data_IF_608922508005
#
_entry.id   IF_608922508005
#
_cell.length_a   1.000
_cell.length_b   1.000
_cell.length_c   1.000
_cell.angle_alpha   90.00
_cell.angle_beta   90.00
_cell.angle_gamma   90.00
#
_symmetry.space_group_name_H-M   'P 1'
#
loop_
_entity.id
_entity.type
_entity.pdbx_description
1 polymer ?
#
# COMPACT_ATOMS: atom_id res chain seq x y z
N UNK A 1 -46.53 -27.61 59.06
CA UNK A 1 -45.53 -27.08 58.82
C UNK A 1 -43.68 -27.88 58.07
N UNK A 2 -43.71 -27.05 56.65
CA UNK A 2 -42.36 -26.94 56.31
C UNK A 2 -41.24 -25.44 56.22
N UNK A 3 -39.89 -25.57 56.49
CA UNK A 3 -39.26 -25.04 57.06
C UNK A 3 -38.88 -24.00 55.11
N UNK A 4 -39.05 -22.83 55.90
CA UNK A 4 -38.59 -21.61 54.91
C UNK A 4 -37.02 -22.01 53.91
N UNK A 5 -36.82 -22.12 52.92
CA UNK A 5 -35.11 -21.80 52.16
C UNK A 5 -35.11 -20.39 51.79
N UNK A 6 -34.18 -19.77 51.91
CA UNK A 6 -34.32 -18.05 50.91
C UNK A 6 -33.64 -18.40 50.01
N UNK A 7 -34.18 -17.77 48.75
CA UNK A 7 -33.44 -17.61 47.40
C UNK A 7 -32.40 -16.42 47.78
N UNK A 8 -31.22 -16.51 47.43
CA UNK A 8 -30.30 -15.56 46.87
C UNK A 8 -29.87 -14.91 45.79
N UNK A 9 -30.25 -14.03 45.37
CA UNK A 9 -30.06 -13.30 44.03
C UNK A 9 -28.65 -13.17 43.78
N UNK A 10 -28.26 -13.71 43.03
CA UNK A 10 -27.11 -13.50 42.31
C UNK A 10 -27.30 -12.19 41.27
N UNK A 11 -26.31 -11.68 41.56
CA UNK A 11 -26.59 -10.17 40.62
C UNK A 11 -25.47 -10.72 39.56
N UNK A 12 -25.75 -10.33 38.26
CA UNK A 12 -25.40 -10.09 37.00
C UNK A 12 -24.24 -8.96 37.67
N UNK A 13 -23.26 -9.11 37.38
CA UNK A 13 -22.49 -7.78 37.09
C UNK A 13 -22.11 -7.29 35.92
N UNK A 14 -22.46 -6.59 35.36
CA UNK A 14 -22.38 -5.95 33.95
C UNK A 14 -20.87 -5.19 34.25
N UNK A 15 -20.22 -6.25 32.95
CA UNK A 15 -18.78 -5.47 33.01
C UNK A 15 -19.12 -3.88 32.61
N UNK A 16 -18.37 -2.80 33.69
CA UNK A 16 -18.55 -1.61 33.38
C UNK A 16 -17.27 -1.11 32.63
N UNK A 17 -17.71 -0.30 31.97
CA UNK A 17 -16.41 0.82 31.01
C UNK A 17 -15.10 0.35 31.39
N UNK A 18 -14.30 0.23 30.93
CA UNK A 18 -12.80 -0.15 31.04
C UNK A 18 -11.91 0.93 30.27
N UNK A 19 -11.19 1.44 31.54
CA UNK A 19 -10.41 2.81 31.00
C UNK A 19 -9.19 2.65 30.88
N UNK A 20 -8.42 3.32 30.22
CA UNK A 20 -6.72 2.93 30.15
C UNK A 20 -6.23 2.77 31.69
N UNK A 21 -6.61 3.82 32.66
CA UNK A 21 -6.17 4.20 33.96
C UNK A 21 -6.35 2.84 34.67
N UNK A 22 -7.25 1.67 34.47
CA UNK A 22 -6.96 0.79 34.80
C UNK A 22 -6.26 -0.50 34.73
N UNK A 23 -5.09 -0.22 33.23
CA UNK A 23 -4.00 -1.31 32.91
C UNK A 23 -2.90 -0.51 33.35
N UNK A 24 -2.90 1.18 32.87
CA UNK A 24 -1.14 1.45 32.75
C UNK A 24 -1.16 1.88 34.02
N UNK A 25 -1.63 2.04 35.16
CA UNK A 25 -1.36 2.64 36.66
C UNK A 25 -1.59 1.76 37.23
N UNK A 26 -2.28 0.29 37.31
CA UNK A 26 -2.64 -0.55 38.34
C UNK A 26 -1.49 -1.02 39.25
N UNK A 27 -1.56 -0.61 40.82
CA UNK A 27 -0.11 -1.38 41.42
C UNK A 27 -0.66 -2.73 41.89
N UNK A 28 -1.35 -3.71 41.49
CA UNK A 28 -2.64 -4.66 41.69
C UNK A 28 -2.90 -5.36 40.95
N UNK A 29 -2.29 -6.80 40.46
CA UNK A 29 -3.21 -7.22 39.80
C UNK A 29 -4.33 -8.24 39.94
N UNK A 30 -5.22 -7.40 40.45
CA UNK A 30 -6.54 -8.01 41.14
C UNK A 30 -7.65 -8.30 40.11
N UNK A 31 -7.55 -9.16 39.88
CA UNK A 31 -8.06 -10.03 38.74
C UNK A 31 -8.11 -10.48 37.68
N UNK A 32 -6.98 -11.33 37.65
CA UNK A 32 -6.67 -12.38 36.51
C UNK A 32 -8.22 -13.31 36.22
N UNK A 33 -8.79 -13.08 35.28
CA UNK A 33 -9.81 -13.64 34.69
C UNK A 33 -9.45 -15.01 34.77
N UNK A 34 -10.31 -16.45 35.79
CA UNK A 34 -9.69 -17.73 35.12
C UNK A 34 -10.06 -17.94 33.39
N UNK A 35 -8.88 -17.73 33.20
CA UNK A 35 -8.57 -19.00 31.70
C UNK A 35 -9.96 -20.22 31.72
N UNK A 36 -10.51 -20.26 30.95
CA UNK A 36 -11.49 -21.22 30.60
C UNK A 36 -10.66 -21.88 29.54
N UNK A 37 -9.64 -22.47 29.37
CA UNK A 37 -8.66 -23.06 28.46
C UNK A 37 -9.43 -24.28 28.07
N UNK A 38 -10.62 -24.78 28.60
CA UNK A 38 -10.69 -26.15 27.72
C UNK A 38 -11.90 -25.98 26.57
N UNK A 39 -12.49 -24.91 26.71
CA UNK A 39 -13.46 -24.51 25.36
C UNK A 39 -13.07 -23.84 24.39
N UNK A 40 -11.49 -23.12 24.34
CA UNK A 40 -11.16 -22.79 23.08
C UNK A 40 -10.46 -23.71 22.15
N UNK A 41 -9.83 -24.28 22.81
CA UNK A 41 -9.20 -25.77 22.13
C UNK A 41 -10.37 -26.42 21.52
N UNK A 42 -11.25 -27.13 22.28
CA UNK A 42 -12.49 -27.68 21.42
C UNK A 42 -12.97 -26.86 19.94
N UNK A 43 -12.84 -25.69 20.34
CA UNK A 43 -13.52 -25.27 18.92
C UNK A 43 -12.62 -24.82 17.78
N UNK A 44 -11.24 -24.61 18.25
CA UNK A 44 -9.65 -25.00 17.28
C UNK A 44 -10.13 -26.10 16.89
N UNK A 45 -10.22 -27.20 17.35
CA UNK A 45 -10.42 -28.69 17.00
C UNK A 45 -11.61 -28.73 15.51
N UNK A 46 -12.13 -28.04 16.04
CA UNK A 46 -13.31 -28.16 14.69
C UNK A 46 -13.08 -27.05 13.24
N UNK A 47 -12.53 -26.33 13.43
CA UNK A 47 -12.07 -25.10 12.21
C UNK A 47 -10.72 -25.81 11.52
N UNK A 48 -10.19 -27.09 12.07
CA UNK A 48 -8.73 -27.52 11.47
C UNK A 48 -8.94 -29.22 10.77
N UNK A 49 -10.14 -29.43 9.97
CA UNK A 49 -10.32 -30.68 9.31
C UNK A 49 -9.59 -29.87 7.96
N UNK A 50 -7.73 -30.29 8.26
CA UNK A 50 -7.35 -30.07 6.74
C UNK A 50 -8.20 -31.42 6.00
N UNK A 51 -7.98 -31.06 4.58
CA UNK A 51 -8.05 -32.54 3.58
C UNK A 51 -6.69 -33.05 4.06
N UNK A 52 -7.05 -34.44 3.64
CA UNK A 52 -6.45 -35.13 3.72
C UNK A 52 -4.78 -35.56 3.07
N UNK A 53 -4.50 -34.43 2.09
CA UNK A 53 -3.50 -33.96 1.44
C UNK A 53 -2.95 -32.98 1.78
N UNK A 54 -3.01 -31.90 3.02
CA UNK A 54 -2.63 -31.11 3.18
C UNK A 54 -1.26 -31.30 4.88
N UNK A 55 -1.11 -32.73 5.02
CA UNK A 55 -0.22 -32.67 5.83
C UNK A 55 0.91 -32.70 5.24
N UNK A 56 2.09 -31.55 5.76
CA UNK A 56 3.78 -31.49 5.25
C UNK A 56 4.18 -33.44 5.76
N UNK A 57 4.59 -33.72 4.83
CA UNK A 57 5.53 -34.84 5.11
C UNK A 57 6.75 -34.32 6.36
N UNK A 58 6.33 -34.65 7.56
CA UNK A 58 7.29 -34.22 8.34
C UNK A 58 8.45 -35.40 8.36
N UNK A 59 9.49 -35.13 7.24
CA UNK A 59 10.42 -36.14 6.90
C UNK A 59 11.84 -35.42 7.03
N UNK A 60 12.26 -34.92 8.10
CA UNK A 60 13.62 -34.46 7.82
C UNK A 60 14.85 -35.52 8.68
N UNK A 61 15.38 -36.43 7.57
CA UNK A 61 15.66 -37.10 8.28
C UNK A 61 17.36 -37.51 6.84
N UNK A 62 18.27 -37.68 6.96
CA UNK A 62 19.54 -38.27 6.23
C UNK A 62 19.37 -39.55 6.21
N UNK A 63 19.25 -40.41 5.25
CA UNK A 63 19.18 -41.59 4.73
C UNK A 63 21.10 -41.97 4.59
N UNK A 64 21.92 -42.61 5.98
CA UNK A 64 22.87 -43.60 5.39
C UNK A 64 22.59 -44.53 5.03
N UNK A 65 23.15 -45.55 3.45
CA UNK A 65 23.81 -46.71 3.07
C UNK A 65 24.64 -47.42 4.03
N UNK A 66 23.90 -48.38 4.94
CA UNK A 66 24.92 -49.35 5.62
C UNK A 66 25.08 -50.74 4.35
N UNK A 67 26.33 -51.44 4.22
CA UNK A 67 26.21 -52.32 3.34
C UNK A 67 27.01 -53.41 4.51
N UNK A 68 25.64 -54.60 4.65
CA UNK A 68 26.45 -55.67 5.57
C UNK A 68 27.29 -57.25 5.09
N UNK A 69 28.28 -57.45 5.39
CA UNK A 69 29.30 -58.40 4.98
C UNK A 69 28.84 -59.41 3.87
N UNK A 70 27.45 -59.20 3.58
CA UNK A 70 27.04 -60.32 3.00
C UNK A 70 26.20 -59.36 1.33
N UNK A 71 26.88 -58.18 0.78
CA UNK A 71 26.52 -57.50 -0.16
C UNK A 71 24.72 -56.55 -0.02
N UNK A 72 24.69 -57.11 0.79
CA UNK A 72 22.70 -56.13 1.02
C UNK A 72 22.92 -55.10 1.47
N UNK A 73 22.04 -54.21 0.73
CA UNK A 73 22.32 -52.90 1.29
C UNK A 73 21.08 -52.45 1.91
N UNK A 74 20.90 -51.86 3.36
CA UNK A 74 19.91 -51.49 3.98
C UNK A 74 19.99 -49.98 4.39
N UNK A 75 18.98 -49.03 4.22
CA UNK A 75 19.11 -47.79 4.47
C UNK A 75 18.32 -47.38 5.85
N UNK A 76 18.70 -46.49 6.58
CA UNK A 76 18.49 -46.42 7.80
C UNK A 76 18.67 -45.19 7.95
N UNK A 77 17.46 -44.68 8.84
CA UNK A 77 17.34 -42.72 8.84
C UNK A 77 17.77 -42.76 10.53
N UNK A 78 19.06 -41.82 10.72
CA UNK A 78 19.34 -41.24 11.91
C UNK A 78 18.96 -39.81 12.04
N UNK A 79 18.52 -39.75 13.22
CA UNK A 79 18.36 -38.05 13.64
C UNK A 79 19.02 -37.16 14.32
N UNK A 80 19.51 -36.18 13.42
CA UNK A 80 20.44 -35.42 14.00
C UNK A 80 20.32 -34.45 15.05
N UNK A 81 21.01 -34.38 16.68
CA UNK A 81 20.55 -33.60 17.06
C UNK A 81 21.07 -31.90 17.09
N UNK A 82 20.60 -31.31 17.28
CA UNK A 82 20.97 -29.40 16.95
C UNK A 82 22.28 -29.04 17.83
N UNK A 83 23.06 -28.95 17.12
CA UNK A 83 24.45 -28.05 17.69
C UNK A 83 24.01 -26.78 18.25
N UNK A 84 23.93 -26.76 19.60
CA UNK A 84 24.62 -25.11 20.47
C UNK A 84 25.80 -24.93 19.92
N UNK A 85 25.54 -23.53 19.75
CA UNK A 85 27.32 -22.67 19.08
C UNK A 85 27.46 -22.26 20.55
N UNK A 86 28.31 -22.67 20.66
CA UNK A 86 29.31 -21.43 21.90
C UNK A 86 29.35 -20.41 21.35
N UNK A 87 28.84 -19.33 22.08
CA UNK A 87 29.30 -18.10 21.95
C UNK A 87 30.76 -17.69 22.77
N UNK A 88 31.24 -17.33 21.50
CA UNK A 88 32.77 -16.69 22.07
C UNK A 88 32.73 -15.03 22.47
N UNK A 89 33.18 -14.95 23.94
CA UNK A 89 33.00 -13.71 24.61
C UNK A 89 33.78 -13.02 23.87
N UNK A 90 33.37 -11.46 23.37
CA UNK A 90 34.21 -10.82 22.98
C UNK A 90 33.31 -9.53 23.69
N UNK A 91 33.92 -9.33 24.63
CA UNK A 91 33.67 -7.43 25.69
C UNK A 91 33.50 -6.99 24.83
N UNK A 92 32.39 -6.65 24.74
CA UNK A 92 31.81 -5.32 24.50
C UNK A 92 30.72 -4.61 24.88
N UNK A 93 30.93 -3.50 25.77
CA UNK A 93 30.07 -2.67 26.71
C UNK A 93 28.54 -3.48 25.96
N UNK A 94 27.49 -4.02 27.25
CA UNK A 94 26.28 -4.39 26.53
C UNK A 94 25.24 -2.80 26.75
N UNK A 95 25.17 -2.34 25.21
CA UNK A 95 23.99 -1.37 25.27
C UNK A 95 22.96 -2.17 25.59
N UNK A 96 22.03 -2.95 26.69
CA UNK A 96 21.22 -3.52 26.64
C UNK A 96 19.96 -2.68 25.30
N UNK A 97 19.93 -3.49 23.66
CA UNK A 97 18.81 -3.37 23.45
C UNK A 97 17.93 -3.83 23.56
N UNK A 98 17.54 -2.52 23.70
CA UNK A 98 15.84 -2.66 24.61
C UNK A 98 14.54 -3.32 24.01
N UNK A 99 14.64 -4.47 23.75
CA UNK A 99 13.71 -5.20 22.82
C UNK A 99 12.39 -4.58 22.91
N UNK A 100 11.77 -4.02 22.05
CA UNK A 100 10.18 -4.09 22.30
C UNK A 100 9.30 -5.57 22.66
N UNK A 101 8.56 -4.62 23.47
CA UNK A 101 7.53 -6.18 23.74
C UNK A 101 6.66 -6.50 22.44
N UNK A 102 6.71 -7.87 21.83
CA UNK A 102 5.97 -8.52 21.19
C UNK A 102 4.55 -8.60 21.23
N UNK A 103 3.95 -7.98 20.94
CA UNK A 103 2.18 -7.88 21.40
C UNK A 103 1.72 -9.37 20.32
N UNK A 104 0.56 -9.80 20.04
CA UNK A 104 -0.22 -10.78 19.22
C UNK A 104 -0.97 -9.97 18.34
N UNK A 105 -0.95 -10.45 16.74
CA UNK A 105 -1.40 -9.45 15.98
C UNK A 105 -3.01 -9.04 16.28
N UNK A 106 -3.83 -9.44 17.05
CA UNK A 106 -5.05 -9.22 17.74
C UNK A 106 -4.99 -8.29 18.48
N UNK A 107 -4.07 -7.45 19.11
CA UNK A 107 -3.98 -6.01 19.66
C UNK A 107 -3.94 -5.37 18.80
N UNK A 108 -2.44 -5.42 17.58
CA UNK A 108 -2.44 -4.41 16.44
C UNK A 108 -4.00 -4.15 15.54
N UNK A 109 -4.86 -5.37 15.39
CA UNK A 109 -6.36 -5.05 14.50
C UNK A 109 -6.91 -4.69 15.77
N UNK A 110 -6.97 -4.34 17.16
CA UNK A 110 -7.94 -3.67 17.86
C UNK A 110 -7.56 -2.39 18.26
N UNK A 111 -6.04 -2.28 17.57
CA UNK A 111 -5.62 -0.50 17.64
C UNK A 111 -5.63 -0.42 16.40
N UNK A 112 -5.78 -0.85 15.45
CA UNK A 112 -5.83 -0.66 14.01
C UNK A 112 -7.50 0.56 13.61
N UNK A 113 -8.82 0.03 14.44
CA UNK A 113 -9.80 0.26 14.76
C UNK A 113 -9.70 1.73 14.61
N UNK A 114 -8.99 2.23 15.63
CA UNK A 114 -9.14 4.07 15.96
C UNK A 114 -8.10 4.85 15.24
N UNK A 115 -7.08 4.24 13.90
CA UNK A 115 -6.34 4.90 13.45
C UNK A 115 -7.02 5.32 12.30
N UNK A 116 -6.69 6.85 11.95
CA UNK A 116 -7.40 7.89 10.88
C UNK A 116 -6.27 7.47 9.74
N UNK A 117 -6.74 8.20 8.43
CA UNK A 117 -6.17 7.85 6.97
C UNK A 117 -4.84 8.73 7.52
N UNK A 118 -4.67 9.61 7.93
CA UNK A 118 -3.35 10.51 8.30
C UNK A 118 -2.57 10.10 9.32
N UNK A 119 -2.76 8.90 9.80
CA UNK A 119 -1.96 8.13 10.49
C UNK A 119 -1.74 6.44 10.30
N UNK A 120 -2.21 6.23 9.47
CA UNK A 120 -1.55 4.63 8.64
C UNK A 120 -0.30 4.73 8.57
N UNK A 121 0.61 5.64 7.72
CA UNK A 121 2.26 5.55 7.75
C UNK A 121 2.58 5.58 9.23
N UNK A 122 2.17 6.27 10.37
CA UNK A 122 2.91 6.30 11.57
C UNK A 122 2.42 4.99 12.11
N UNK A 123 1.14 4.72 12.15
CA UNK A 123 0.56 2.92 12.84
C UNK A 123 1.75 2.04 12.01
N UNK A 124 1.52 2.16 10.68
CA UNK A 124 2.58 1.03 10.16
C UNK A 124 4.06 1.26 10.29
N UNK A 125 4.82 2.20 10.82
CA UNK A 125 5.83 2.33 11.30
C UNK A 125 6.27 1.89 12.84
N UNK A 126 5.06 1.69 13.76
CA UNK A 126 5.71 1.42 15.03
C UNK A 126 6.93 -0.28 15.07
N UNK A 127 6.15 -0.80 14.51
CA UNK A 127 6.71 -2.66 14.28
C UNK A 127 6.22 -3.20 13.39
N UNK A 128 6.90 -4.27 13.23
CA UNK A 128 6.40 -5.37 11.94
C UNK A 128 4.58 -5.85 11.53
N UNK A 129 4.34 -6.16 12.82
CA UNK A 129 3.33 -6.39 13.19
C UNK A 129 2.06 -5.62 12.76
N UNK A 130 2.90 -4.34 13.14
CA UNK A 130 1.89 -3.19 12.74
C UNK A 130 1.56 -2.82 11.60
N UNK A 131 2.88 -2.86 10.86
CA UNK A 131 3.02 -3.09 9.14
C UNK A 131 2.27 -4.19 8.43
N UNK A 132 2.52 -5.58 9.01
CA UNK A 132 1.37 -6.46 8.60
C UNK A 132 0.08 -6.24 8.48
N UNK A 133 -0.34 -5.32 9.29
CA UNK A 133 -1.85 -5.27 9.54
C UNK A 133 -2.21 -4.52 8.44
N UNK A 134 -1.72 -3.29 8.52
CA UNK A 134 -1.76 -2.17 7.34
C UNK A 134 -1.76 -2.97 5.74
N UNK A 135 -0.87 -4.45 5.55
CA UNK A 135 -0.90 -5.10 4.42
C UNK A 135 -1.87 -5.58 4.31
N UNK A 136 -3.06 -6.11 5.07
CA UNK A 136 -4.76 -7.23 5.33
C UNK A 136 -5.11 -6.14 4.84
N UNK A 137 -6.17 -7.09 3.77
CA UNK A 137 -7.39 -6.53 3.04
C UNK A 137 -8.65 -5.58 4.08
N UNK A 138 -8.63 -6.40 5.12
CA UNK A 138 -9.42 -6.48 6.71
C UNK A 138 -9.37 -5.15 7.10
N UNK A 139 -7.84 -4.64 7.05
CA UNK A 139 -7.76 -2.85 7.62
C UNK A 139 -8.44 -1.86 6.22
N UNK A 140 -8.06 -2.21 5.43
CA UNK A 140 -8.57 -1.62 4.16
C UNK A 140 -10.41 -1.04 4.47
N UNK A 141 -10.20 -2.34 4.67
CA UNK A 141 -12.36 -2.34 4.16
C UNK A 141 -12.35 -1.90 5.25
N UNK A 142 -12.08 -1.55 6.37
CA UNK A 142 -12.92 -1.25 8.04
C UNK A 142 -12.59 0.20 8.03
N UNK A 143 -10.84 0.87 7.24
CA UNK A 143 -10.82 2.11 7.16
C UNK A 143 -12.19 2.67 6.50
N UNK A 144 -12.40 2.11 4.75
CA UNK A 144 -13.20 2.61 4.30
C UNK A 144 -14.59 2.44 4.91
N UNK A 145 -15.31 1.58 5.48
CA UNK A 145 -16.28 1.44 5.85
C UNK A 145 -16.13 2.41 7.16
N UNK A 146 -15.15 2.40 7.92
CA UNK A 146 -15.74 3.82 9.18
C UNK A 146 -15.73 5.27 8.38
N UNK A 147 -15.03 5.78 7.24
CA UNK A 147 -15.20 7.00 7.08
C UNK A 147 -15.80 7.06 5.39
N UNK A 148 -16.67 5.82 5.29
CA UNK A 148 -17.33 6.23 3.94
C UNK A 148 -18.70 6.94 3.85
N UNK A 149 -18.94 8.09 2.94
CA UNK A 149 -20.02 9.06 2.81
C UNK A 149 -19.91 9.23 1.52
N UNK A 150 -21.31 8.95 1.54
CA UNK A 150 -22.15 9.15 -0.16
C UNK A 150 -22.14 10.84 -0.42
N UNK A 151 -21.22 10.73 -1.25
CA UNK A 151 -20.69 11.84 -2.17
C UNK A 151 -20.83 12.24 -3.62
N UNK A 152 -21.21 13.17 -4.26
CA UNK A 152 -21.67 12.77 -5.64
C UNK A 152 -20.40 13.14 -6.82
N UNK A 153 -19.70 13.43 -6.18
CA UNK A 153 -17.86 13.36 -6.70
C UNK A 153 -17.52 12.17 -6.66
N UNK A 154 -18.13 11.03 -5.74
CA UNK A 154 -17.20 9.67 -5.95
C UNK A 154 -17.48 8.69 -7.08
N UNK A 155 -16.65 8.17 -7.85
CA UNK A 155 -16.76 7.95 -9.26
C UNK A 155 -17.09 6.62 -8.77
N UNK A 156 -17.95 5.68 -9.81
CA UNK A 156 -18.96 4.24 -9.45
C UNK A 156 -17.54 3.44 -9.08
N UNK A 157 -16.46 3.45 -9.32
CA UNK A 157 -15.15 2.48 -9.33
C UNK A 157 -15.17 2.21 -8.03
N UNK A 158 -14.72 3.77 -6.96
CA UNK A 158 -15.05 3.85 -5.27
C UNK A 158 -15.93 3.67 -4.67
N UNK A 159 -17.27 2.96 -5.39
CA UNK A 159 -18.50 2.67 -4.39
C UNK A 159 -18.48 1.37 -3.86
N UNK A 160 -19.14 1.20 -2.72
CA UNK A 160 -19.03 0.33 -2.00
C UNK A 160 -18.84 -0.89 -2.82
N UNK A 161 -20.05 -1.03 -3.58
CA UNK A 161 -20.30 -1.89 -4.52
C UNK A 161 -19.19 -2.72 -5.39
N UNK A 162 -18.65 -1.36 -5.45
CA UNK A 162 -17.20 -2.29 -6.49
C UNK A 162 -15.70 -2.64 -5.70
N UNK A 163 -16.05 -2.05 -4.51
CA UNK A 163 -14.97 -2.44 -3.59
C UNK A 163 -15.43 -3.31 -2.79
N UNK A 164 -15.37 -4.89 -3.38
CA UNK A 164 -15.40 -5.94 -2.96
C UNK A 164 -14.42 -6.91 -2.97
N UNK A 165 -13.35 -6.60 -4.34
CA UNK A 165 -12.04 -6.88 -4.71
C UNK A 165 -10.92 -7.30 -3.69
N UNK A 166 -10.03 -8.08 -3.39
CA UNK A 166 -9.03 -7.49 -2.54
C UNK A 166 -8.17 -7.04 -2.97
N UNK A 167 -7.84 -7.41 -4.40
CA UNK A 167 -7.14 -6.56 -5.47
C UNK A 167 -6.78 -5.30 -5.85
N UNK A 168 -5.45 -4.43 -5.28
CA UNK A 168 -5.79 -3.10 -5.99
C UNK A 168 -6.85 -2.26 -4.51
N UNK A 169 -7.45 -2.73 -3.28
CA UNK A 169 -8.08 -2.19 -2.09
C UNK A 169 -7.62 -1.11 -2.03
N UNK A 170 -6.26 -1.31 -1.53
CA UNK A 170 -5.46 -0.44 -0.78
C UNK A 170 -5.37 0.89 -1.39
N UNK A 171 -5.05 0.96 -3.11
CA UNK A 171 -5.12 2.02 -3.59
C UNK A 171 -6.37 2.73 -4.03
N UNK A 172 -7.45 1.95 -3.90
CA UNK A 172 -8.57 2.80 -4.48
C UNK A 172 -9.29 2.81 -3.25
N UNK A 173 -8.89 2.35 -1.96
CA UNK A 173 -9.76 3.44 -0.64
C UNK A 173 -8.91 4.61 -0.44
N UNK A 174 -7.59 4.30 -1.17
CA UNK A 174 -6.25 5.81 -0.57
C UNK A 174 -7.44 6.76 -1.90
N UNK A 175 -7.87 6.32 -2.91
CA UNK A 175 -8.15 7.65 -3.66
C UNK A 175 -9.80 7.90 -3.40
N UNK A 176 -10.66 7.14 -2.59
CA UNK A 176 -11.58 7.09 -2.12
C UNK A 176 -11.57 8.05 -1.05
N UNK A 177 -10.50 7.90 -0.16
CA UNK A 177 -10.46 8.94 0.95
C UNK A 177 -10.48 10.31 0.45
N UNK A 178 -9.24 11.04 -0.77
CA UNK A 178 -9.41 11.62 -1.05
C UNK A 178 -10.69 12.46 -1.95
N UNK A 179 -11.94 11.73 -2.08
CA UNK A 179 -13.10 12.18 -2.01
C UNK A 179 -14.23 12.67 -1.36
N UNK A 180 -13.87 12.37 0.13
CA UNK A 180 -14.75 11.76 1.34
C UNK A 180 -14.29 12.48 2.50
N UNK A 181 -12.96 12.19 2.65
CA UNK A 181 -12.38 12.63 3.90
C UNK A 181 -11.84 14.26 3.99
N UNK A 182 -12.58 15.03 5.00
CA UNK A 182 -12.17 16.36 4.80
C UNK A 182 -11.10 16.74 4.49
N UNK A 183 -9.81 15.79 5.77
CA UNK A 183 -8.70 16.80 6.07
C UNK A 183 -7.83 16.37 4.64
N UNK A 184 -8.16 15.17 3.63
CA UNK A 184 -7.62 15.09 2.71
C UNK A 184 -7.94 16.19 1.11
N UNK A 185 -9.37 16.27 1.26
CA UNK A 185 -10.00 17.35 0.60
C UNK A 185 -9.48 18.30 0.33
N UNK A 186 -9.42 18.95 1.61
CA UNK A 186 -8.89 20.05 1.98
C UNK A 186 -7.45 20.69 1.42
N UNK A 187 -6.82 19.76 1.83
CA UNK A 187 -5.08 19.74 1.35
C UNK A 187 -5.06 20.00 0.05
N UNK A 188 -6.09 19.34 -0.64
CA UNK A 188 -6.30 19.27 -2.29
C UNK A 188 -6.57 21.20 -2.81
N UNK A 189 -7.33 21.47 -2.10
CA UNK A 189 -8.36 22.57 -1.91
C UNK A 189 -6.84 23.70 -1.74
N UNK A 190 -5.97 23.55 -0.47
CA UNK A 190 -4.88 24.41 -0.22
C UNK A 190 -4.12 24.47 -1.52
N UNK A 191 -3.90 26.39 -1.48
CA UNK A 191 -3.20 27.06 -2.77
C UNK A 191 -1.71 26.11 -2.32
N UNK A 192 -1.30 26.16 -1.19
CA UNK A 192 0.03 25.58 -0.89
C UNK A 192 0.70 24.27 -1.65
N UNK A 193 -0.16 23.41 -2.06
CA UNK A 193 -0.09 22.19 -2.60
C UNK A 193 -0.09 22.37 -4.05
N UNK A 194 -1.14 23.53 -4.54
CA UNK A 194 -1.62 23.58 -6.14
C UNK A 194 0.16 24.76 -6.43
N UNK A 195 0.80 25.42 -5.60
CA UNK A 195 1.42 26.19 -5.67
C UNK A 195 2.98 25.71 -5.71
N UNK A 196 3.55 24.64 -5.17
CA UNK A 196 4.49 23.84 -4.59
C UNK A 196 5.19 23.00 -5.98
N UNK A 197 4.39 22.20 -6.84
CA UNK A 197 4.63 21.59 -7.93
C UNK A 197 4.92 22.21 -8.90
N UNK A 198 6.35 22.53 -8.86
CA UNK A 198 6.99 23.53 -9.96
C UNK A 198 6.94 21.55 -11.12
N UNK A 199 6.89 21.66 -12.44
CA UNK A 199 6.91 20.66 -13.23
C UNK A 199 8.05 19.89 -13.67
N UNK A 200 9.30 20.67 -12.21
CA UNK A 200 10.28 19.67 -12.59
C UNK A 200 10.62 18.68 -11.87
N UNK A 201 9.33 18.35 -11.02
CA UNK A 201 9.70 17.41 -10.27
C UNK A 201 9.35 15.77 -11.19
N UNK A 202 9.14 16.26 -12.88
CA UNK A 202 8.71 15.04 -13.58
C UNK A 202 10.13 14.66 -14.39
N UNK A 203 10.96 15.54 -14.10
CA UNK A 203 12.14 15.38 -14.96
C UNK A 203 13.19 14.49 -14.82
N UNK A 204 13.23 13.19 -15.94
CA UNK A 204 13.66 11.53 -15.78
C UNK A 204 12.82 10.67 -15.81
N UNK A 205 11.57 11.14 -15.61
CA UNK A 205 10.34 10.77 -15.85
C UNK A 205 10.08 10.21 -17.37
N UNK A 206 9.38 8.90 -17.70
CA UNK A 206 8.77 8.24 -19.12
C UNK A 206 8.06 8.42 -18.92
N UNK A 207 7.93 9.20 -20.93
CA UNK A 207 6.23 9.57 -21.09
C UNK A 207 5.66 8.48 -21.75
N UNK A 208 4.39 8.10 -21.00
CA UNK A 208 3.86 6.69 -21.10
C UNK A 208 2.68 6.74 -22.16
N UNK A 209 2.05 8.15 -21.80
CA UNK A 209 0.84 8.34 -22.53
C UNK A 209 0.56 9.71 -22.75
N UNK A 210 -0.24 10.71 -24.04
CA UNK A 210 -0.57 11.91 -24.72
C UNK A 210 -2.39 11.86 -24.86
N UNK A 211 -2.43 12.61 -24.58
CA UNK A 211 -3.43 12.79 -24.67
C UNK A 211 -4.20 14.41 -24.55
N UNK A 212 -5.24 14.98 -25.16
CA UNK A 212 -5.67 16.26 -25.16
C UNK A 212 -7.47 16.02 -24.93
N UNK A 213 -8.02 17.27 -24.44
CA UNK A 213 -9.40 17.58 -24.45
C UNK A 213 -10.13 19.09 -25.03
N UNK A 214 -10.99 19.06 -25.39
CA UNK A 214 -11.48 20.69 -25.47
C UNK A 214 -12.00 21.18 -24.29
N UNK A 215 -12.25 21.77 -23.38
CA UNK A 215 -13.35 22.30 -22.03
C UNK A 215 -13.39 23.41 -22.07
N UNK A 216 -14.42 24.21 -22.23
CA UNK A 216 -14.57 25.10 -21.67
C UNK A 216 -13.92 26.64 -22.61
N UNK A 217 -13.76 26.40 -24.03
CA UNK A 217 -13.16 26.87 -24.60
C UNK A 217 -11.33 27.25 -24.48
N UNK A 218 -10.62 26.07 -23.49
CA UNK A 218 -9.37 25.88 -23.55
C UNK A 218 -9.29 24.56 -24.18
N UNK A 219 -7.95 24.18 -24.20
CA UNK A 219 -6.98 22.81 -24.61
C UNK A 219 -6.29 22.22 -23.43
N UNK A 220 -6.66 21.27 -23.07
CA UNK A 220 -5.83 20.27 -21.98
C UNK A 220 -5.32 19.56 -22.60
N UNK A 221 -3.82 19.27 -22.55
CA UNK A 221 -2.93 18.72 -22.78
C UNK A 221 -2.45 18.09 -21.36
N UNK A 222 -2.54 15.78 -21.82
CA UNK A 222 -2.16 15.63 -20.67
C UNK A 222 -0.69 14.73 -20.64
N UNK A 223 0.11 14.88 -19.94
CA UNK A 223 1.32 13.87 -20.18
C UNK A 223 1.51 13.43 -19.00
N UNK A 224 1.11 11.22 -19.21
CA UNK A 224 1.08 10.37 -17.79
C UNK A 224 2.88 10.26 -18.20
N UNK A 225 3.30 10.84 -16.87
CA UNK A 225 4.92 10.61 -16.58
C UNK A 225 4.64 9.60 -15.85
N UNK A 226 5.96 8.19 -16.35
CA UNK A 226 6.09 6.91 -15.29
C UNK A 226 7.38 7.18 -14.99
N UNK A 227 7.79 7.02 -13.42
CA UNK A 227 8.99 6.73 -13.06
C UNK A 227 9.66 5.71 -13.14
N UNK A 228 10.69 5.83 -14.03
CA UNK A 228 11.68 5.22 -14.87
C UNK A 228 12.48 4.23 -13.49
N UNK A 229 11.75 2.69 -12.64
CA UNK A 229 12.47 1.87 -12.72
C UNK A 229 13.70 1.43 -12.94
N UNK A 230 14.91 1.89 -12.47
CA UNK A 230 16.31 1.25 -11.88
C UNK A 230 15.50 -0.13 -11.76
N UNK A 231 16.30 -0.96 -11.87
CA UNK A 231 15.34 -2.11 -11.31
C UNK A 231 16.07 -2.63 -9.93
N UNK A 232 15.13 -2.11 -9.45
CA UNK A 232 15.21 -2.08 -7.67
C UNK A 232 13.81 -2.99 -7.42
N UNK A 233 14.08 -3.91 -7.20
CA UNK A 233 13.31 -5.13 -6.26
C UNK A 233 12.68 -4.33 -5.11
N UNK A 234 11.45 -3.53 -5.43
CA UNK A 234 10.62 -3.00 -4.10
C UNK A 234 9.30 -3.25 -4.46
N UNK A 235 8.53 -5.02 -4.44
CA UNK A 235 8.03 -5.48 -4.14
C UNK A 235 8.10 -7.04 -3.33
N UNK A 236 9.02 -7.83 -3.42
CA UNK A 236 9.40 -8.89 -3.36
C UNK A 236 9.90 -9.07 -2.03
N UNK A 237 9.24 -8.97 -0.86
CA UNK A 237 9.30 -9.50 0.59
C UNK A 237 8.95 -10.85 0.11
N UNK A 238 8.48 -11.72 -0.85
CA UNK A 238 8.27 -12.65 -2.17
C UNK A 238 9.55 -13.22 -2.05
N UNK A 239 10.05 -14.09 -1.02
CA UNK A 239 11.55 -15.17 -1.25
C UNK A 239 10.59 -16.46 -1.80
N UNK A 240 10.35 -16.25 -2.85
CA UNK A 240 9.63 -17.52 -3.53
C UNK A 240 9.67 -16.81 -5.33
N UNK A 241 11.15 -18.09 -5.70
CA UNK A 241 11.33 -17.72 -6.85
C UNK A 241 10.64 -17.76 -8.16
N UNK A 242 9.10 -18.60 -7.43
CA UNK A 242 8.14 -18.84 -8.32
C UNK A 242 7.22 -18.07 -8.91
N UNK A 243 6.67 -17.99 -10.06
CA UNK A 243 6.05 -16.88 -10.46
C UNK A 243 4.90 -16.84 -9.72
N UNK A 244 4.27 -15.81 -9.07
CA UNK A 244 3.03 -15.87 -8.46
C UNK A 244 1.47 -15.94 -8.81
N UNK A 245 0.70 -17.59 -7.95
CA UNK A 245 -0.24 -18.36 -8.60
C UNK A 245 -1.10 -16.93 -8.70
N UNK A 246 -2.75 -17.35 -9.98
CA UNK A 246 -3.85 -16.28 -9.81
C UNK A 246 -4.31 -15.71 -8.67
N UNK A 247 -4.32 -16.79 -7.86
CA UNK A 247 -4.89 -16.54 -6.57
C UNK A 247 -4.37 -15.37 -5.67
N UNK A 248 -2.81 -15.70 -5.91
CA UNK A 248 -2.38 -14.49 -5.20
C UNK A 248 -1.62 -13.15 -5.66
N UNK A 249 -2.14 -13.29 -7.00
CA UNK A 249 -2.66 -12.00 -7.30
C UNK A 249 -3.64 -11.57 -6.96
N UNK A 250 -5.02 -12.24 -7.90
CA UNK A 250 -6.03 -11.34 -7.22
C UNK A 250 -6.03 -10.77 -5.64
N UNK A 251 -5.37 -11.42 -4.52
CA UNK A 251 -5.34 -11.32 -3.01
C UNK A 251 -4.31 -10.39 -2.82
N UNK A 252 -3.51 -9.37 -3.96
CA UNK A 252 -2.88 -8.41 -3.89
C UNK A 252 -3.49 -7.20 -3.85
N UNK A 253 -3.73 -6.69 -1.97
CA UNK A 253 -4.40 -5.45 -1.76
C UNK A 253 -3.62 -4.32 -2.05
N UNK A 254 -2.26 -4.27 -2.52
CA UNK A 254 -0.92 -3.25 -2.52
C UNK A 254 -1.06 -2.94 -4.25
N UNK A 255 -1.68 -3.96 -5.53
CA UNK A 255 -1.85 -3.57 -6.49
C UNK A 255 -1.93 -2.57 -7.05
N UNK A 256 -1.14 -1.64 -7.56
CA UNK A 256 -1.57 -0.16 -8.07
C UNK A 256 -0.53 0.12 -9.52
N UNK A 257 -1.28 -0.39 -10.65
CA UNK A 257 -0.44 0.19 -12.29
C UNK A 257 -0.31 1.46 -12.38
N UNK A 258 -0.84 2.20 -11.74
CA UNK A 258 -0.11 3.68 -11.36
C UNK A 258 0.54 4.36 -10.43
N UNK A 259 0.97 3.23 -9.67
CA UNK A 259 2.42 3.27 -8.73
C UNK A 259 3.21 4.24 -9.38
N UNK A 260 4.18 4.78 -8.90
CA UNK A 260 5.05 6.09 -8.95
C UNK A 260 4.97 6.57 -10.65
N UNK A 261 3.28 6.66 -11.30
CA UNK A 261 3.11 7.93 -12.09
C UNK A 261 1.72 9.14 -11.82
N UNK A 262 2.43 9.94 -12.78
CA UNK A 262 1.92 11.11 -11.97
C UNK A 262 1.16 12.19 -13.68
N UNK A 263 0.42 12.72 -13.23
CA UNK A 263 -0.13 13.57 -15.44
C UNK A 263 0.58 14.49 -14.72
N UNK A 264 1.39 15.23 -15.74
CA UNK A 264 1.30 16.80 -16.28
C UNK A 264 -0.07 17.42 -16.91
N UNK A 265 -0.83 18.14 -16.36
CA UNK A 265 -2.19 18.40 -16.92
C UNK A 265 -1.98 20.31 -17.19
N UNK A 266 -1.69 20.64 -18.21
CA UNK A 266 -1.49 21.58 -18.69
C UNK A 266 -2.91 22.41 -19.81
N UNK A 267 -3.32 23.87 -19.15
CA UNK A 267 -4.08 24.15 -20.04
C UNK A 267 -3.43 25.11 -20.80
N UNK A 268 -4.45 24.98 -22.21
CA UNK A 268 -3.99 26.15 -22.99
C UNK A 268 -4.96 27.02 -23.63
N UNK A 269 -4.67 28.32 -24.08
CA UNK A 269 -6.02 28.44 -25.02
C UNK A 269 -6.56 28.02 -26.30
N UNK A 270 -4.96 27.66 -27.08
CA UNK A 270 -5.08 27.31 -28.32
C UNK A 270 -4.74 26.02 -28.20
N UNK A 271 -5.28 25.38 -29.88
CA UNK A 271 -4.65 23.97 -29.76
C UNK A 271 -3.33 24.37 -30.78
N UNK A 272 -2.68 23.29 -29.78
CA UNK A 272 -0.69 22.92 -30.35
C UNK A 272 -0.94 21.75 -30.45
N UNK A 273 -0.33 21.34 -31.56
CA UNK A 273 0.03 20.00 -32.32
C UNK A 273 1.23 19.40 -31.69
N UNK A 274 1.39 18.21 -30.92
CA UNK A 274 2.28 17.93 -30.16
C UNK A 274 3.62 16.66 -31.23
N UNK A 275 4.43 16.89 -31.22
CA UNK A 275 5.43 15.68 -31.82
C UNK A 275 5.07 15.07 -30.92
N UNK A 276 5.97 13.63 -31.30
CA UNK A 276 5.48 12.28 -31.20
C UNK A 276 6.61 12.02 -29.80
N UNK A 277 6.35 12.10 -28.76
CA UNK A 277 7.12 12.00 -27.25
C UNK A 277 6.90 11.03 -26.65
N UNK A 278 5.84 9.98 -27.13
CA UNK A 278 5.54 8.55 -26.37
C UNK A 278 6.78 8.01 -26.17
N UNK A 279 6.94 7.19 -24.76
CA UNK A 279 8.11 6.35 -24.47
C UNK A 279 9.62 6.92 -24.78
N UNK A 280 9.56 8.78 -24.34
CA UNK A 280 11.06 9.35 -24.47
C UNK A 280 11.20 9.60 -22.78
N UNK A 281 11.82 10.00 -22.26
CA UNK A 281 12.00 10.53 -20.74
C UNK A 281 11.91 12.34 -20.80
N UNK A 282 11.39 13.09 -20.31
CA UNK A 282 11.48 14.27 -19.59
C UNK A 282 13.42 14.83 -19.40
N UNK A 283 13.97 15.54 -20.35
CA UNK A 283 15.05 15.64 -19.44
C UNK A 283 14.83 17.14 -19.13
N UNK A 284 14.25 17.91 -19.94
CA UNK A 284 14.54 19.50 -19.42
C UNK A 284 12.66 20.60 -18.93
N UNK A 285 12.55 20.96 -18.20
CA UNK A 285 11.14 21.74 -18.17
C UNK A 285 11.29 22.90 -17.77
N UNK A 286 10.89 23.72 -18.63
CA UNK A 286 11.01 25.81 -18.44
C UNK A 286 9.70 26.20 -18.48
N UNK A 287 9.70 27.08 -17.82
CA UNK A 287 8.33 28.04 -17.55
C UNK A 287 8.87 29.48 -17.52
N UNK A 288 8.66 29.29 -18.76
CA UNK A 288 8.78 31.67 -19.39
C UNK A 288 7.57 32.47 -19.18
N UNK A 289 7.65 33.43 -19.52
CA UNK A 289 5.99 34.29 -19.55
C UNK A 289 5.96 34.23 -21.22
N UNK A 290 4.86 34.32 -21.30
CA UNK A 290 4.47 34.17 -23.11
C UNK A 290 4.42 35.19 -23.44
N UNK A 291 4.10 35.87 -25.09
CA UNK A 291 4.67 37.24 -25.10
C UNK A 291 2.87 38.31 -25.11
N UNK A 292 3.35 39.25 -24.52
CA UNK A 292 2.43 40.25 -23.59
C UNK A 292 2.25 39.91 -22.15
N UNK A 293 2.88 38.67 -21.60
CA UNK A 293 3.62 38.70 -19.91
C UNK A 293 2.13 38.66 -19.53
N UNK A 294 0.80 38.18 -20.08
CA UNK A 294 -0.15 37.90 -18.96
C UNK A 294 -0.41 36.03 -18.97
N UNK A 295 0.47 35.13 -19.62
CA UNK A 295 0.21 33.71 -19.82
C UNK A 295 1.43 33.09 -19.73
N UNK A 296 2.09 32.34 -19.12
CA UNK A 296 3.11 31.48 -18.99
C UNK A 296 3.05 31.25 -21.02
N UNK A 297 5.02 30.44 -20.98
CA UNK A 297 5.09 29.89 -22.06
C UNK A 297 5.83 28.25 -21.42
N UNK A 298 5.41 26.89 -21.62
CA UNK A 298 5.88 26.22 -21.01
C UNK A 298 6.61 25.39 -22.06
N UNK A 299 8.10 25.04 -21.63
CA UNK A 299 8.95 24.30 -22.72
C UNK A 299 9.17 22.94 -21.89
N UNK A 300 9.18 21.83 -22.70
CA UNK A 300 8.99 20.26 -22.35
C UNK A 300 10.45 19.79 -23.40
N UNK A 301 11.72 19.54 -22.57
CA UNK A 301 12.42 18.37 -23.86
C UNK A 301 12.47 17.70 -22.85
N UNK A 302 11.85 16.53 -24.23
CA UNK A 302 12.08 15.14 -24.55
C UNK A 302 13.30 14.37 -25.22
N UNK A 303 13.94 13.06 -24.94
CA UNK A 303 14.85 12.72 -25.29
C UNK A 303 15.27 11.17 -24.66
N UNK A 304 16.06 10.53 -25.84
CA UNK A 304 16.43 9.21 -25.23
C UNK A 304 16.80 9.22 -24.32
N UNK A 305 16.36 7.95 -23.19
CA UNK A 305 16.90 7.43 -21.59
C UNK A 305 18.29 7.22 -21.52
N UNK A 306 19.17 7.48 -22.71
CA UNK A 306 20.54 7.43 -22.60
C UNK A 306 21.01 8.99 -22.51
N UNK A 307 20.49 9.49 -23.04
CA UNK A 307 20.69 11.31 -23.35
C UNK A 307 20.27 11.98 -22.26
N UNK A 308 19.06 11.21 -21.37
CA UNK A 308 18.53 11.59 -19.84
C UNK A 308 19.83 11.93 -18.87
N UNK A 309 21.09 11.25 -19.07
CA UNK A 309 22.35 11.24 -17.75
C UNK A 309 23.35 11.84 -18.81
N UNK A 310 23.07 12.75 -20.21
CA UNK A 310 24.51 13.83 -20.74
C UNK A 310 23.51 14.75 -21.79
N UNK A 311 24.02 16.18 -21.08
CA UNK A 311 23.61 16.64 -21.87
C UNK A 311 24.25 16.73 -23.19
N UNK A 312 23.59 16.10 -24.27
CA UNK A 312 24.12 16.03 -25.10
C UNK A 312 23.16 16.70 -26.31
N UNK A 313 23.35 17.90 -27.08
CA UNK A 313 22.14 18.90 -27.81
C UNK A 313 21.58 17.59 -29.39
N UNK A 314 22.04 16.86 -29.77
CA UNK A 314 21.61 16.26 -30.78
C UNK A 314 19.94 15.99 -31.45
N UNK A 315 19.56 15.07 -30.23
CA UNK A 315 18.51 13.79 -30.62
C UNK A 315 17.32 14.78 -29.06
N UNK A 316 17.20 15.76 -29.31
CA UNK A 316 15.82 15.87 -28.46
C UNK A 316 14.58 16.77 -29.00
N UNK A 317 13.02 16.29 -28.70
CA UNK A 317 12.40 16.32 -29.01
C UNK A 317 11.85 17.87 -28.08
N UNK A 318 11.64 18.95 -28.83
CA UNK A 318 11.35 20.24 -27.54
C UNK A 318 9.63 20.40 -27.96
N UNK A 319 8.84 19.91 -27.01
CA UNK A 319 7.11 20.91 -27.17
C UNK A 319 7.49 22.54 -26.37
N UNK A 320 6.50 23.24 -27.12
CA UNK A 320 6.10 24.34 -26.60
C UNK A 320 4.99 24.22 -26.56
N UNK A 321 4.58 25.09 -25.61
CA UNK A 321 3.09 25.16 -25.35
C UNK A 321 3.05 26.94 -24.86
N UNK A 322 2.12 27.33 -25.83
CA UNK A 322 2.39 28.81 -25.59
C UNK A 322 0.73 29.21 -26.27
N UNK A 323 -0.08 30.22 -25.80
CA UNK A 323 0.03 30.55 -24.37
C UNK A 323 -0.89 29.89 -23.29
N UNK A 324 -0.15 29.46 -21.65
CA UNK A 324 -0.06 28.25 -21.29
C UNK A 324 -1.27 29.05 -19.84
N UNK A 325 -2.30 29.10 -19.89
CA UNK A 325 -3.34 29.58 -18.59
C UNK A 325 -2.98 28.87 -16.83
N UNK A 326 -2.60 27.84 -17.18
CA UNK A 326 -2.09 27.03 -16.00
C UNK A 326 -2.24 25.97 -15.98
N UNK A 327 -0.75 25.44 -15.09
CA UNK A 327 -0.45 24.16 -15.33
C UNK A 327 -0.39 23.07 -13.82
N UNK A 328 -0.68 21.90 -13.80
CA UNK A 328 -0.70 21.02 -12.39
C UNK A 328 -0.34 19.23 -12.78
N UNK A 329 0.57 19.24 -11.78
CA UNK A 329 0.85 17.59 -11.59
C UNK A 329 -0.02 17.02 -10.75
N UNK A 330 -0.47 16.04 -10.93
CA UNK A 330 -1.55 14.81 -10.29
C UNK A 330 -0.83 13.69 -10.02
N UNK A 331 -0.88 13.56 -8.84
CA UNK A 331 -0.56 12.12 -8.32
C UNK A 331 -1.50 11.27 -8.87
N UNK A 332 -0.94 9.89 -8.43
CA UNK A 332 -2.50 9.04 -8.78
C UNK A 332 -3.17 8.74 -8.31
N UNK A 333 -2.97 8.94 -7.05
CA UNK A 333 -4.23 9.60 -6.18
C UNK A 333 -5.22 10.17 -5.87
N UNK A 334 -5.20 11.36 -6.40
CA UNK A 334 -5.67 12.65 -6.83
C UNK A 334 -7.18 12.52 -7.48
N UNK A 335 -7.86 13.34 -6.86
CA UNK A 335 -9.58 12.91 -7.53
C UNK A 335 -9.95 13.37 -8.91
N UNK A 336 -9.07 14.06 -9.88
CA UNK A 336 -8.95 14.65 -11.18
C UNK A 336 -7.70 13.56 -11.82
N UNK A 337 -7.17 12.65 -11.14
CA UNK A 337 -6.39 11.78 -12.16
C UNK A 337 -7.70 10.45 -12.72
N UNK A 338 -7.69 10.62 -14.04
CA UNK A 338 -8.22 9.27 -14.83
C UNK A 338 -8.16 8.21 -14.18
N UNK A 339 -9.18 7.42 -14.39
CA UNK A 339 -9.37 5.91 -14.06
C UNK A 339 -9.07 5.22 -15.62
N UNK A 340 -8.21 4.25 -14.89
CA UNK A 340 -7.88 3.58 -16.22
C UNK A 340 -8.39 3.10 -17.30
N UNK A 341 -9.83 2.84 -17.47
CA UNK A 341 -10.85 2.55 -18.15
C UNK A 341 -11.67 4.01 -18.90
N UNK A 342 -11.17 4.82 -18.57
CA UNK A 342 -11.55 6.15 -19.17
C UNK A 342 -10.31 6.81 -19.70
N UNK A 343 -9.04 6.42 -19.44
CA UNK A 343 -7.78 6.84 -20.43
C UNK A 343 -8.25 6.01 -21.50
N UNK A 344 -9.19 4.79 -21.34
CA UNK A 344 -8.89 4.24 -23.01
C UNK A 344 -9.84 4.54 -23.64
N UNK A 345 -10.69 4.95 -23.25
CA UNK A 345 -12.05 5.95 -23.83
C UNK A 345 -12.10 7.65 -24.66
N UNK A 346 -11.08 8.17 -23.52
CA UNK A 346 -10.23 9.57 -24.13
C UNK A 346 -9.05 9.20 -25.23
N UNK A 347 -8.34 8.01 -25.38
CA UNK A 347 -7.77 7.66 -26.11
C UNK A 347 -8.14 7.58 -27.54
N UNK A 348 -9.56 6.92 -27.62
CA UNK A 348 -10.40 6.51 -28.59
C UNK A 348 -11.62 7.32 -29.17
N UNK A 349 -11.69 8.61 -28.63
CA UNK A 349 -12.53 9.70 -29.03
C UNK A 349 -11.89 10.67 -29.75
N UNK A 350 -11.20 9.95 -30.67
CA UNK A 350 -10.92 11.19 -32.24
C UNK A 350 -11.91 11.33 -33.33
#
# INVERSE_FOLDING_TARGET
MPNKKSVKHRSLKTFGDITLNDFANSAVSKNRPKKSSESVTKVLKHFQEKSWDEKPDEFDGQFIEEEDEEGNITYVLRKVEPRRRKKTVSNSEEVKEVSGKDYPIDIWFLLSEYIRPEDVGRFAGICKTSFEVVCTAKFWFRLYKRYYTSVSTLPEQLQPECLVRKYGLRPSVIRALYHMYPLFVNQIKSPQLTAEQHPDILKRRLCECLWHQKHKGHWLFYFKMREKRDNLLNHSYRINTKKPDLLEILDDVSANVDENCCILQVTCKDFIAIPPVLGQVLISVSVTLSNGMRYNRLQLDFGSGISAYRPSDSNCTSIILDPVVNYKVLDWWHPQYPYSQNIQNLLNSD
#
